data_IF_631957199180
#
_entry.id   IF_631957199180
#
_cell.length_a   1.000
_cell.length_b   1.000
_cell.length_c   1.000
_cell.angle_alpha   90.00
_cell.angle_beta   90.00
_cell.angle_gamma   90.00
#
_symmetry.space_group_name_H-M   'P 1'
#
loop_
_entity.id
_entity.type
_entity.pdbx_description
1 polymer ?
#
# COMPACT_ATOMS: atom_id res chain seq x y z
N UNK A 1 28.98 7.35 -1.97
CA UNK A 1 27.33 7.44 -2.95
C UNK A 1 26.83 8.71 -2.61
N UNK A 2 26.67 8.98 -0.78
CA UNK A 2 26.04 10.18 -0.63
C UNK A 2 26.67 11.44 -0.71
N UNK A 3 28.08 11.49 -0.75
CA UNK A 3 29.13 12.55 -0.96
C UNK A 3 29.25 12.85 -2.52
N UNK A 4 29.13 12.03 -3.14
CA UNK A 4 28.83 12.36 -4.76
C UNK A 4 27.83 12.89 -5.25
N UNK A 5 26.44 12.46 -4.38
CA UNK A 5 25.33 13.71 -4.89
C UNK A 5 25.50 14.74 -4.19
N UNK A 6 26.24 15.17 -2.66
CA UNK A 6 25.96 16.37 -2.65
C UNK A 6 27.29 17.28 -2.96
N UNK A 7 27.85 16.80 -3.30
CA UNK A 7 29.62 17.56 -4.27
C UNK A 7 28.53 17.84 -5.79
N UNK A 8 28.04 17.34 -6.33
CA UNK A 8 27.10 17.68 -7.46
C UNK A 8 26.11 17.98 -7.51
N UNK A 9 25.01 18.19 -6.38
CA UNK A 9 23.48 18.91 -6.34
C UNK A 9 23.32 19.73 -7.37
N UNK A 10 23.86 20.68 -7.71
CA UNK A 10 23.29 21.84 -8.96
C UNK A 10 23.52 21.25 -9.77
N UNK A 11 24.25 20.20 -10.31
CA UNK A 11 24.58 20.04 -11.38
C UNK A 11 23.75 18.67 -11.82
N UNK A 12 23.19 17.64 -11.04
CA UNK A 12 22.08 17.21 -10.58
C UNK A 12 20.74 18.00 -10.39
N UNK A 13 20.32 18.33 -9.81
CA UNK A 13 19.14 19.38 -9.92
C UNK A 13 18.70 20.22 -11.70
N UNK A 14 20.20 20.79 -12.32
CA UNK A 14 19.50 21.52 -13.31
C UNK A 14 19.96 20.07 -14.33
N UNK A 15 20.13 19.20 -14.43
CA UNK A 15 19.96 18.08 -15.44
C UNK A 15 18.78 17.78 -14.98
N UNK A 16 18.29 17.02 -14.15
CA UNK A 16 17.03 16.89 -14.14
C UNK A 16 15.72 17.88 -14.51
N UNK A 17 15.58 18.94 -14.10
CA UNK A 17 15.08 20.33 -14.07
C UNK A 17 15.02 20.76 -15.81
N UNK A 18 16.34 20.16 -17.25
CA UNK A 18 16.31 19.93 -18.17
C UNK A 18 15.34 19.13 -18.94
N UNK A 19 15.61 17.77 -18.14
CA UNK A 19 14.73 16.49 -18.60
C UNK A 19 13.23 16.52 -18.27
N UNK A 20 12.92 17.38 -17.16
CA UNK A 20 11.55 17.50 -16.95
C UNK A 20 10.76 18.70 -17.72
N UNK A 21 11.35 19.45 -18.28
CA UNK A 21 11.25 20.87 -19.20
C UNK A 21 11.25 20.47 -20.53
N UNK A 22 12.06 19.80 -21.05
CA UNK A 22 12.57 19.07 -22.28
C UNK A 22 12.46 17.91 -22.60
N UNK A 23 12.51 16.87 -22.18
CA UNK A 23 12.87 15.29 -22.09
C UNK A 23 11.34 15.00 -22.74
N UNK A 24 11.47 13.77 -23.44
CA UNK A 24 10.23 13.35 -24.12
C UNK A 24 9.50 12.48 -22.82
N UNK A 25 8.84 12.24 -23.24
CA UNK A 25 7.74 11.48 -21.93
C UNK A 25 8.28 10.50 -21.18
N UNK A 26 9.46 9.06 -21.53
CA UNK A 26 9.63 8.37 -20.59
C UNK A 26 10.58 9.26 -19.85
N UNK A 27 11.90 9.91 -20.36
CA UNK A 27 12.84 10.83 -19.78
C UNK A 27 12.14 11.76 -18.74
N UNK A 28 11.07 12.32 -18.73
CA UNK A 28 10.49 13.11 -18.32
C UNK A 28 9.68 11.98 -16.97
N UNK A 29 9.42 11.36 -17.15
CA UNK A 29 8.73 10.11 -16.06
C UNK A 29 9.42 10.17 -14.97
N UNK A 30 11.07 9.21 -15.59
CA UNK A 30 12.19 8.96 -14.71
C UNK A 30 13.03 10.17 -14.48
N UNK A 31 12.89 11.56 -14.90
CA UNK A 31 13.48 12.38 -14.02
C UNK A 31 12.52 13.40 -12.93
N UNK A 32 11.00 12.83 -13.29
CA UNK A 32 9.84 13.04 -11.74
C UNK A 32 10.08 12.15 -10.46
N UNK A 33 10.73 10.80 -11.07
CA UNK A 33 10.96 9.85 -9.66
C UNK A 33 12.02 9.88 -9.58
N UNK A 34 13.16 10.45 -10.28
CA UNK A 34 14.76 10.68 -9.51
C UNK A 34 14.36 12.10 -9.01
N UNK A 35 13.73 13.44 -9.44
CA UNK A 35 13.27 13.95 -8.35
C UNK A 35 12.73 14.62 -6.86
N UNK A 36 12.10 13.35 -6.84
CA UNK A 36 11.48 12.92 -5.52
C UNK A 36 12.35 12.30 -4.65
N UNK A 37 12.89 11.45 -5.08
CA UNK A 37 14.05 10.94 -4.59
C UNK A 37 15.61 11.85 -4.29
N UNK A 38 15.78 12.77 -5.11
CA UNK A 38 17.00 13.97 -4.94
C UNK A 38 16.22 14.98 -3.75
N UNK A 39 15.17 15.86 -4.08
CA UNK A 39 14.08 16.60 -3.11
C UNK A 39 14.41 16.00 -1.60
N UNK A 40 14.35 14.88 -1.44
CA UNK A 40 14.51 13.93 -0.06
C UNK A 40 15.79 13.45 0.31
N UNK A 41 17.16 13.55 -0.47
CA UNK A 41 18.08 13.15 -0.15
C UNK A 41 19.35 14.69 0.02
N UNK A 42 18.69 15.70 -0.85
CA UNK A 42 19.14 17.10 -0.76
C UNK A 42 18.80 17.91 0.34
N UNK A 43 17.24 17.91 1.01
CA UNK A 43 16.49 18.49 2.04
C UNK A 43 17.45 18.95 3.23
N UNK A 44 18.45 17.69 3.62
CA UNK A 44 18.11 17.61 4.63
C UNK A 44 19.94 17.96 5.12
N UNK A 45 21.10 18.32 3.66
CA UNK A 45 22.37 18.71 3.76
C UNK A 45 22.22 20.35 3.67
N UNK A 46 21.16 21.32 3.66
CA UNK A 46 20.92 22.77 4.24
C UNK A 46 20.43 22.53 5.62
N UNK A 47 19.87 21.77 5.77
CA UNK A 47 19.92 21.83 7.81
C UNK A 47 20.29 21.22 8.14
N UNK A 48 21.75 20.27 8.34
CA UNK A 48 22.01 19.62 8.66
C UNK A 48 23.41 20.37 9.02
N UNK A 49 23.99 21.75 8.47
CA UNK A 49 24.65 22.88 8.86
C UNK A 49 24.31 23.77 9.97
N UNK A 50 22.52 23.99 10.20
CA UNK A 50 22.61 25.03 11.43
C UNK A 50 21.26 24.63 12.36
N UNK A 51 21.23 23.12 12.39
CA UNK A 51 20.20 23.11 14.14
C UNK A 51 20.57 21.70 14.75
N UNK A 52 21.03 21.97 15.66
CA UNK A 52 21.45 20.90 17.16
C UNK A 52 19.89 20.26 17.17
N UNK A 53 20.32 18.87 17.75
CA UNK A 53 19.55 18.45 18.71
C UNK A 53 17.75 18.25 19.49
N UNK A 54 17.39 16.86 18.52
CA UNK A 54 16.44 16.57 19.56
C UNK A 54 15.70 16.04 19.33
N UNK A 55 14.56 15.09 19.48
CA UNK A 55 13.58 13.83 19.50
C UNK A 55 12.58 13.76 17.97
N UNK A 56 12.76 15.20 17.60
CA UNK A 56 12.19 15.52 16.26
C UNK A 56 13.15 15.21 15.38
N UNK A 57 13.88 15.09 15.43
CA UNK A 57 15.31 14.15 14.06
C UNK A 57 14.98 12.96 13.82
N UNK A 58 14.82 12.17 14.84
CA UNK A 58 14.43 10.83 14.63
C UNK A 58 13.04 10.48 14.42
N UNK A 59 11.90 11.54 14.56
CA UNK A 59 11.05 11.51 14.01
C UNK A 59 10.53 11.80 12.50
N UNK A 60 11.36 12.61 12.24
CA UNK A 60 11.76 13.16 11.24
C UNK A 60 11.98 12.05 9.78
N UNK A 61 13.30 11.28 10.55
CA UNK A 61 13.78 10.08 9.82
C UNK A 61 13.11 9.31 9.84
N UNK A 62 11.76 8.66 10.67
CA UNK A 62 10.96 8.01 10.58
C UNK A 62 10.06 8.31 9.07
N UNK A 63 9.59 9.25 8.96
CA UNK A 63 8.69 9.25 8.45
C UNK A 63 9.55 9.92 7.12
N UNK A 64 10.59 10.21 6.67
CA UNK A 64 11.20 9.80 5.48
C UNK A 64 11.37 8.49 5.26
N UNK A 65 12.20 7.56 6.06
CA UNK A 65 11.89 6.25 5.12
C UNK A 65 10.77 5.65 5.04
N UNK A 66 9.90 5.92 5.96
CA UNK A 66 8.07 5.96 5.29
C UNK A 66 7.72 6.09 4.08
N UNK A 67 8.23 7.10 3.78
CA UNK A 67 8.21 7.77 3.06
C UNK A 67 8.69 7.18 1.07
N UNK A 68 9.61 6.87 1.64
CA UNK A 68 10.79 6.43 0.93
C UNK A 68 10.61 4.81 0.17
N UNK A 69 9.98 4.18 1.29
CA UNK A 69 9.65 2.85 1.53
C UNK A 69 8.28 2.37 0.43
N UNK A 70 7.30 3.29 0.57
CA UNK A 70 6.18 3.77 -0.06
C UNK A 70 6.31 3.89 -1.35
N UNK A 71 7.71 4.73 -1.69
CA UNK A 71 7.81 4.98 -3.15
C UNK A 71 8.33 3.87 -3.47
N UNK A 72 9.24 3.33 -3.13
CA UNK A 72 9.92 1.91 -3.19
C UNK A 72 8.71 1.06 -3.98
N UNK A 73 7.83 0.62 -2.76
CA UNK A 73 6.75 -0.30 -3.15
C UNK A 73 5.43 0.13 -4.15
N UNK A 74 5.71 1.48 -4.73
CA UNK A 74 5.18 1.73 -5.97
C UNK A 74 5.99 1.36 -6.88
N UNK A 75 7.37 1.29 -7.02
CA UNK A 75 7.69 1.21 -8.15
C UNK A 75 8.25 -0.47 -8.22
N UNK A 76 7.89 -1.34 -7.09
CA UNK A 76 8.09 -2.70 -7.27
C UNK A 76 6.50 -3.09 -8.37
N UNK A 77 5.42 -1.54 -8.02
CA UNK A 77 4.52 -2.38 -8.67
C UNK A 77 4.58 -2.52 -10.50
N UNK A 78 5.73 -1.54 -10.67
CA UNK A 78 5.90 -1.10 -12.47
C UNK A 78 6.64 -2.06 -12.80
N UNK A 79 7.67 -2.84 -11.60
CA UNK A 79 8.84 -3.98 -12.45
C UNK A 79 8.04 -5.19 -12.69
N UNK A 80 8.90 -5.98 -13.38
CA UNK A 80 8.06 -7.46 -14.32
C UNK A 80 8.63 -8.54 -12.95
N UNK A 81 7.50 -9.29 -12.72
CA UNK A 81 7.97 -10.51 -11.71
C UNK A 81 8.61 -11.24 -11.80
N UNK A 82 9.35 -11.20 -13.19
CA UNK A 82 11.12 -12.12 -13.20
C UNK A 82 11.94 -11.27 -12.61
N UNK A 83 11.93 -9.93 -12.98
CA UNK A 83 12.96 -9.22 -12.30
C UNK A 83 12.16 -9.05 -10.68
N UNK A 84 11.63 -8.97 -10.02
CA UNK A 84 11.21 -8.99 -8.58
C UNK A 84 11.38 -10.52 -8.33
N UNK A 85 11.29 -11.32 -8.78
CA UNK A 85 11.62 -12.94 -8.18
C UNK A 85 13.53 -12.76 -8.01
N UNK A 86 14.47 -12.41 -9.06
CA UNK A 86 15.74 -12.42 -9.37
C UNK A 86 16.83 -11.58 -7.76
N UNK A 87 15.79 -10.62 -7.12
CA UNK A 87 15.97 -10.14 -5.99
C UNK A 87 15.66 -10.41 -4.93
N UNK A 88 14.33 -10.81 -4.57
CA UNK A 88 13.05 -11.07 -3.65
C UNK A 88 13.56 -11.40 -2.53
N UNK A 89 14.70 -12.38 -2.73
CA UNK A 89 15.45 -12.62 -1.59
C UNK A 89 16.32 -11.64 -0.71
N UNK A 90 16.87 -11.22 -0.97
CA UNK A 90 17.65 -9.97 -0.53
C UNK A 90 16.81 -8.71 -0.15
N UNK A 91 15.91 -8.54 -0.70
CA UNK A 91 14.78 -7.16 -0.31
C UNK A 91 14.00 -7.96 0.76
N UNK A 92 13.91 -9.05 1.14
CA UNK A 92 12.98 -10.08 1.91
C UNK A 92 13.95 -9.71 3.11
N UNK A 93 15.25 -9.58 3.03
CA UNK A 93 16.29 -9.79 4.27
C UNK A 93 16.41 -8.19 4.81
N UNK A 94 16.44 -7.32 3.92
CA UNK A 94 15.76 -5.33 3.94
C UNK A 94 14.59 -5.24 4.79
N UNK A 95 13.60 -5.96 4.46
CA UNK A 95 12.10 -5.70 5.09
C UNK A 95 12.31 -6.30 6.29
N UNK A 96 12.65 -7.68 6.58
CA UNK A 96 12.42 -8.10 7.70
C UNK A 96 13.23 -7.22 8.69
N UNK A 97 14.41 -6.59 8.60
CA UNK A 97 15.25 -5.88 9.50
C UNK A 97 14.47 -4.62 9.55
N UNK A 98 13.73 -4.00 9.05
CA UNK A 98 12.49 -2.94 9.19
C UNK A 98 11.54 -3.53 9.90
N UNK A 99 10.92 -4.34 9.76
CA UNK A 99 10.09 -4.95 10.76
C UNK A 99 10.29 -4.89 12.24
N UNK A 100 11.95 -5.34 12.23
CA UNK A 100 12.03 -5.07 13.69
C UNK A 100 11.86 -3.46 14.36
N UNK A 101 12.07 -2.33 13.48
CA UNK A 101 12.64 -1.28 13.90
C UNK A 101 11.28 -0.52 14.98
N UNK A 102 11.54 -0.03 15.68
CA UNK A 102 11.16 0.66 16.60
C UNK A 102 9.65 1.65 16.27
N UNK A 103 9.72 2.37 15.27
CA UNK A 103 8.48 2.82 14.54
C UNK A 103 7.61 2.23 13.91
N UNK A 104 6.37 2.48 14.64
CA UNK A 104 5.35 1.61 14.00
C UNK A 104 5.01 1.80 12.94
N UNK A 105 4.70 3.26 12.33
CA UNK A 105 4.19 3.51 11.30
C UNK A 105 5.31 2.32 10.17
N UNK A 106 6.82 2.82 10.21
CA UNK A 106 8.22 2.30 9.48
C UNK A 106 7.77 0.18 9.44
N UNK A 107 7.57 -0.45 10.23
CA UNK A 107 7.46 -1.65 10.91
C UNK A 107 5.66 -1.81 9.30
N UNK A 108 4.82 -1.22 9.78
CA UNK A 108 3.51 -1.17 9.03
C UNK A 108 3.87 -1.10 7.38
N UNK A 109 4.91 -0.44 7.41
CA UNK A 109 4.86 -0.08 5.80
C UNK A 109 5.79 -1.16 5.22
N UNK A 110 6.95 -1.13 5.68
CA UNK A 110 7.83 -2.64 5.99
C UNK A 110 6.88 -4.02 5.66
N UNK A 111 5.49 -4.43 6.05
CA UNK A 111 4.94 -5.60 6.14
C UNK A 111 4.02 -5.36 5.31
N UNK A 112 3.81 -3.93 4.67
CA UNK A 112 3.00 -4.33 3.46
C UNK A 112 3.89 -4.36 1.95
N UNK A 113 5.06 -3.80 1.90
CA UNK A 113 6.01 -4.24 1.52
C UNK A 113 6.47 -5.52 0.99
N UNK A 114 6.56 -6.54 2.02
CA UNK A 114 6.68 -8.17 2.00
C UNK A 114 5.15 -8.54 1.72
N UNK A 115 4.49 -8.14 1.89
CA UNK A 115 2.84 -8.32 1.50
C UNK A 115 2.96 -8.32 -0.02
N UNK A 116 3.21 -7.12 -0.35
CA UNK A 116 3.65 -6.74 -2.13
C UNK A 116 4.22 -7.99 -2.88
N UNK A 117 5.32 -7.75 -2.15
CA UNK A 117 6.69 -8.93 -2.55
C UNK A 117 6.41 -10.33 -3.14
N UNK A 118 6.09 -10.37 -2.26
CA UNK A 118 5.05 -11.91 -1.70
C UNK A 118 3.65 -12.22 -3.74
N UNK A 119 3.02 -11.33 -2.75
CA UNK A 119 2.06 -11.08 -4.54
C UNK A 119 2.72 -11.23 -5.43
N UNK A 120 3.67 -10.30 -5.63
CA UNK A 120 4.32 -9.97 -7.31
C UNK A 120 5.31 -11.38 -7.59
N UNK A 121 5.73 -11.73 -6.76
CA UNK A 121 6.86 -12.54 -7.01
C UNK A 121 6.49 -13.98 -7.27
N UNK A 122 4.99 -14.39 -6.24
CA UNK A 122 4.15 -15.70 -6.70
C UNK A 122 3.65 -15.65 -8.48
N UNK A 123 3.19 -14.22 -8.55
CA UNK A 123 3.12 -14.21 -10.09
C UNK A 123 3.76 -14.85 -11.51
N UNK A 124 5.51 -15.26 -10.77
CA UNK A 124 6.23 -15.80 -11.22
C UNK A 124 6.65 -17.22 -11.37
N UNK A 125 6.64 -17.36 -9.82
CA UNK A 125 6.72 -18.72 -9.26
C UNK A 125 5.61 -19.00 -7.59
N UNK A 126 4.44 -19.78 -8.19
CA UNK A 126 3.72 -19.86 -6.74
C UNK A 126 4.14 -20.63 -6.09
N UNK A 127 5.01 -21.45 -5.69
CA UNK A 127 5.66 -22.26 -4.93
C UNK A 127 6.88 -21.11 -4.22
N UNK A 128 7.23 -19.80 -4.28
CA UNK A 128 8.07 -19.11 -3.93
C UNK A 128 8.34 -19.01 -2.32
N UNK A 129 9.47 -19.14 -1.82
CA UNK A 129 9.57 -19.63 -0.18
C UNK A 129 10.37 -18.50 -0.06
N UNK A 130 10.70 -17.85 0.89
CA UNK A 130 11.81 -17.03 1.50
C UNK A 130 12.85 -18.13 2.44
N UNK A 131 14.01 -17.71 2.29
CA UNK A 131 15.15 -18.60 3.33
C UNK A 131 15.15 -18.94 4.18
N UNK A 132 14.17 -18.21 4.86
CA UNK A 132 13.50 -17.92 6.70
C UNK A 132 12.37 -17.33 6.71
N UNK A 133 11.35 -17.63 5.82
CA UNK A 133 9.91 -17.30 5.93
C UNK A 133 9.29 -18.10 7.60
N UNK A 134 9.89 -19.52 8.02
CA UNK A 134 9.53 -19.60 9.70
C UNK A 134 9.79 -18.38 10.24
N UNK A 135 10.91 -17.94 10.32
CA UNK A 135 11.30 -16.63 11.32
C UNK A 135 10.33 -15.50 10.76
N UNK A 136 10.20 -15.14 9.61
CA UNK A 136 9.21 -13.96 9.39
C UNK A 136 8.12 -14.38 9.43
N UNK A 137 7.10 -15.46 9.29
CA UNK A 137 5.88 -16.23 9.94
C UNK A 137 5.96 -15.63 11.56
N UNK A 138 6.91 -16.23 12.20
CA UNK A 138 6.70 -15.57 13.68
C UNK A 138 6.59 -14.29 14.06
N UNK A 139 7.72 -13.66 13.28
CA UNK A 139 7.75 -11.93 13.53
C UNK A 139 6.25 -11.48 12.89
N UNK A 140 6.14 -11.87 11.82
CA UNK A 140 4.53 -11.48 11.91
C UNK A 140 3.55 -11.66 12.86
N UNK A 141 3.36 -12.80 12.72
CA UNK A 141 2.15 -13.05 13.96
C UNK A 141 2.21 -12.40 15.03
N UNK A 142 3.50 -12.08 15.64
CA UNK A 142 3.82 -11.46 17.06
C UNK A 142 3.47 -9.96 16.94
N UNK A 143 3.43 -9.50 15.51
CA UNK A 143 2.94 -7.96 15.59
C UNK A 143 1.81 -7.79 14.93
N UNK A 144 0.83 -9.01 14.45
CA UNK A 144 -0.46 -9.39 14.42
C UNK A 144 -1.01 -9.21 15.95
N UNK A 145 -0.48 -9.69 16.63
CA UNK A 145 -0.94 -9.91 18.11
C UNK A 145 -0.86 -8.94 19.28
N UNK A 146 0.16 -8.09 18.66
CA UNK A 146 0.62 -7.01 19.41
C UNK A 146 -0.33 -6.50 20.44
N UNK A 147 0.59 -6.95 21.85
CA UNK A 147 -0.03 -6.70 23.38
C UNK A 147 0.36 -5.51 24.01
N UNK A 148 1.45 -4.89 23.86
CA UNK A 148 2.61 -4.52 24.16
C UNK A 148 1.69 -2.65 24.85
N UNK A 149 0.83 -2.64 25.97
CA UNK A 149 0.56 -1.59 26.50
C UNK A 149 1.61 -0.47 26.24
N UNK A 150 2.41 -0.38 26.54
CA UNK A 150 3.50 1.23 26.35
C UNK A 150 3.18 2.17 25.33
N UNK A 151 2.48 1.18 24.20
CA UNK A 151 2.41 1.99 22.99
C UNK A 151 1.18 3.05 22.76
N UNK A 152 0.79 4.00 21.50
CA UNK A 152 -0.35 4.17 21.96
C UNK A 152 -1.36 3.05 21.33
N UNK A 153 -2.88 3.00 21.79
CA UNK A 153 -3.77 2.36 21.40
C UNK A 153 -3.96 2.54 20.16
N UNK A 154 -4.63 3.40 19.21
CA UNK A 154 -4.48 4.05 18.04
C UNK A 154 -3.39 3.07 17.56
N UNK A 155 -2.23 2.92 17.49
CA UNK A 155 -1.36 3.04 16.48
C UNK A 155 -0.88 0.98 17.23
N UNK A 156 -1.31 0.70 18.16
CA UNK A 156 -1.97 -1.33 18.29
C UNK A 156 -3.04 -1.76 17.37
N UNK A 157 -3.93 -0.76 17.08
CA UNK A 157 -5.03 -1.34 16.58
C UNK A 157 -4.73 -1.06 15.22
N UNK A 158 -4.15 -0.02 14.47
CA UNK A 158 -3.65 -0.50 13.18
C UNK A 158 -2.53 -1.00 12.98
N UNK A 159 -1.37 -1.36 13.54
CA UNK A 159 -0.47 -2.48 13.44
C UNK A 159 -0.92 -3.55 13.39
N UNK A 160 -2.07 -4.25 14.19
CA UNK A 160 -2.37 -5.66 14.56
C UNK A 160 -3.58 -5.66 13.37
N UNK A 161 -4.31 -4.68 12.37
CA UNK A 161 -5.15 -4.75 11.50
C UNK A 161 -4.23 -5.01 10.58
N UNK A 162 -3.36 -4.28 10.04
CA UNK A 162 -2.55 -4.49 9.32
C UNK A 162 -1.93 -5.85 8.97
N UNK A 163 -1.27 -6.02 10.03
CA UNK A 163 -0.45 -7.36 10.33
C UNK A 163 -1.08 -8.76 10.15
N UNK A 164 -2.06 -8.66 10.27
CA UNK A 164 -3.09 -9.82 10.07
C UNK A 164 -3.71 -10.05 8.71
N UNK A 165 -3.44 -8.89 7.77
CA UNK A 165 -3.75 -9.20 6.37
C UNK A 165 -2.29 -9.43 6.23
N UNK A 166 -1.49 -8.65 5.78
CA UNK A 166 -0.03 -9.29 6.12
C UNK A 166 0.17 -10.52 6.19
N UNK A 167 0.13 -11.46 7.14
CA UNK A 167 0.25 -12.79 7.69
C UNK A 167 -0.85 -13.69 6.61
N UNK A 168 -1.86 -13.40 5.99
CA UNK A 168 -2.77 -13.77 5.68
C UNK A 168 -2.52 -13.78 4.13
N UNK A 169 -2.16 -12.86 3.62
CA UNK A 169 -1.12 -12.68 1.67
C UNK A 169 0.09 -13.38 1.46
N UNK A 170 1.01 -13.62 3.38
CA UNK A 170 2.10 -14.10 3.20
C UNK A 170 2.17 -16.16 2.98
N UNK A 171 0.75 -16.41 4.49
CA UNK A 171 0.53 -17.89 4.98
C UNK A 171 -0.54 -18.31 3.59
N UNK A 172 -1.45 -17.74 3.05
CA UNK A 172 -2.48 -18.44 2.23
C UNK A 172 -2.36 -17.82 0.61
N UNK A 173 -2.31 -18.74 0.07
CA UNK A 173 -2.23 -18.45 -1.29
C UNK A 173 -3.81 -18.62 -2.24
N UNK A 174 -5.15 -18.57 -1.61
CA UNK A 174 -5.77 -18.85 -2.05
C UNK A 174 -7.23 -17.82 -2.25
N UNK A 175 -6.54 -16.69 -2.15
CA UNK A 175 -7.75 -15.42 -2.02
C UNK A 175 -7.03 -14.24 -3.46
N UNK A 176 -7.51 -14.59 -4.73
CA UNK A 176 -7.84 -13.98 -6.07
C UNK A 176 -8.10 -12.23 -5.02
N UNK A 177 -8.56 -11.81 -4.63
CA UNK A 177 -9.28 -10.60 -3.53
C UNK A 177 -9.14 -10.38 -2.32
N UNK A 178 -8.17 -9.90 -1.42
CA UNK A 178 -7.48 -9.51 -0.03
C UNK A 178 -5.96 -8.86 -0.26
N UNK A 179 -5.91 -7.33 -1.23
CA UNK A 179 -5.53 -6.60 -0.64
C UNK A 179 -6.12 -5.67 -0.01
N UNK A 180 -6.78 -5.55 1.13
CA UNK A 180 -7.23 -4.45 1.70
C UNK A 180 -6.70 -3.16 1.88
N UNK A 181 -5.37 -3.53 2.24
CA UNK A 181 -4.76 -2.09 2.92
C UNK A 181 -4.21 -1.14 1.65
N UNK A 182 -4.62 -0.85 0.93
CA UNK A 182 -4.81 0.46 -0.51
C UNK A 182 -6.02 1.23 0.21
N UNK A 183 -5.90 2.19 1.25
CA UNK A 183 -6.74 3.04 1.08
C UNK A 183 -7.44 3.60 -0.20
N UNK A 184 -8.92 3.88 -0.44
CA UNK A 184 -9.73 3.94 -1.55
C UNK A 184 -8.99 5.53 -1.48
N UNK A 185 -8.43 5.26 -3.01
CA UNK A 185 -8.06 6.57 -3.28
C UNK A 185 -9.23 7.27 -4.12
N UNK A 186 -9.56 8.33 -3.49
CA UNK A 186 -10.60 9.09 -3.99
C UNK A 186 -10.00 10.08 -4.84
N UNK A 187 -9.77 9.82 -5.84
CA UNK A 187 -9.54 10.96 -7.20
C UNK A 187 -10.51 12.17 -7.13
N UNK A 188 -10.00 13.01 -6.64
CA UNK A 188 -10.59 14.33 -6.96
C UNK A 188 -11.43 14.83 -7.89
N UNK A 189 -12.12 15.61 -8.29
CA UNK A 189 -13.35 16.22 -9.22
C UNK A 189 -12.51 16.65 -10.33
N UNK A 190 -11.46 16.59 -10.82
CA UNK A 190 -10.68 16.94 -12.20
C UNK A 190 -10.35 16.25 -13.00
N UNK A 191 -10.89 16.42 -14.02
CA UNK A 191 -11.54 15.40 -15.23
C UNK A 191 -10.45 15.12 -16.05
N UNK A 192 -8.93 15.89 -16.35
CA UNK A 192 -7.98 15.62 -17.08
C UNK A 192 -7.45 14.34 -15.64
N UNK A 193 -7.18 14.82 -14.25
CA UNK A 193 -6.46 13.47 -13.57
C UNK A 193 -7.34 12.30 -14.02
N UNK A 194 -8.82 11.82 -14.34
CA UNK A 194 -9.17 10.99 -13.89
C UNK A 194 -9.26 9.85 -15.89
N UNK A 195 -8.81 10.74 -16.67
CA UNK A 195 -8.13 9.60 -17.72
C UNK A 195 -6.85 8.82 -17.41
N UNK A 196 -5.85 9.81 -16.71
CA UNK A 196 -4.23 8.73 -16.49
C UNK A 196 -5.16 7.74 -15.47
N UNK A 197 -5.75 8.24 -14.14
CA UNK A 197 -6.14 7.41 -13.02
C UNK A 197 -7.15 5.90 -13.78
N UNK A 198 -7.91 6.25 -14.72
CA UNK A 198 -8.96 5.45 -15.14
C UNK A 198 -8.63 4.42 -16.66
N UNK A 199 -7.05 4.75 -16.69
CA UNK A 199 -6.43 4.07 -17.72
C UNK A 199 -5.46 2.98 -16.91
N UNK A 200 -4.95 3.39 -15.91
CA UNK A 200 -4.08 2.79 -15.10
C UNK A 200 -4.61 1.74 -13.73
N UNK A 201 -6.20 2.40 -13.63
CA UNK A 201 -7.01 1.29 -12.92
C UNK A 201 -8.15 -0.03 -13.67
N UNK A 202 -7.65 0.54 -15.58
CA UNK A 202 -8.73 -0.08 -16.42
C UNK A 202 -10.24 0.33 -16.38
N UNK A 203 -10.65 1.31 -15.32
CA UNK A 203 -11.82 1.73 -15.54
C UNK A 203 -12.80 2.05 -16.59
N UNK A 204 -12.33 1.83 -18.06
CA UNK A 204 -12.93 1.96 -18.58
C UNK A 204 -12.78 3.66 -19.21
N UNK A 205 -14.37 3.98 -20.71
CA UNK A 205 -13.60 5.50 -21.05
C UNK A 205 -14.82 6.57 -19.57
N UNK A 206 -14.53 7.51 -19.57
CA UNK A 206 -15.11 8.31 -18.98
C UNK A 206 -16.38 8.28 -18.49
N UNK A 207 -17.42 8.68 -18.19
CA UNK A 207 -18.68 8.38 -18.54
C UNK A 207 -19.19 9.88 -18.90
N UNK A 208 -20.26 9.51 -19.79
CA UNK A 208 -20.41 10.56 -20.39
C UNK A 208 -20.91 11.61 -19.72
N UNK A 209 -20.09 13.06 -20.06
CA UNK A 209 -20.96 14.46 -19.24
C UNK A 209 -22.81 14.39 -19.46
N UNK A 210 -23.36 14.02 -20.03
CA UNK A 210 -24.88 13.98 -20.23
C UNK A 210 -25.14 13.06 -19.29
N UNK A 211 -24.39 11.74 -18.94
CA UNK A 211 -25.10 10.93 -18.03
C UNK A 211 -25.74 11.47 -16.52
N UNK A 212 -25.23 12.85 -16.51
CA UNK A 212 -25.96 13.73 -15.03
C UNK A 212 -26.55 14.11 -15.55
N UNK A 213 -27.00 14.61 -16.41
CA UNK A 213 -28.50 14.77 -16.97
C UNK A 213 -29.32 14.01 -17.41
N UNK A 214 -29.57 12.96 -16.91
CA UNK A 214 -30.81 11.76 -16.71
C UNK A 214 -31.83 12.57 -16.36
N UNK A 215 -33.06 12.62 -17.57
CA UNK A 215 -34.71 13.29 -16.91
C UNK A 215 -34.91 12.52 -15.50
N UNK A 216 -35.70 13.36 -14.93
CA UNK A 216 -36.21 13.20 -13.66
C UNK A 216 -37.08 11.49 -13.57
N UNK A 217 -36.99 11.03 -14.66
CA UNK A 217 -38.30 9.76 -14.64
C UNK A 217 -37.04 8.75 -14.57
N UNK A 218 -36.10 8.76 -15.59
CA UNK A 218 -34.99 7.43 -15.27
C UNK A 218 -34.57 7.70 -13.70
N UNK A 219 -33.94 8.44 -13.38
CA UNK A 219 -34.15 8.95 -12.02
C UNK A 219 -34.52 8.11 -11.48
N UNK A 220 -35.62 8.22 -11.35
CA UNK A 220 -36.60 7.47 -10.12
C UNK A 220 -37.02 6.31 -10.40
N UNK A 221 -36.94 5.45 -11.89
CA UNK A 221 -36.82 4.39 -12.26
C UNK A 221 -35.39 3.45 -11.61
N UNK A 222 -34.24 3.72 -11.54
CA UNK A 222 -33.13 3.37 -11.44
C UNK A 222 -33.14 3.67 -10.14
N UNK A 223 -33.67 4.31 -9.71
CA UNK A 223 -33.96 4.63 -7.59
C UNK A 223 -34.93 3.24 -7.19
N UNK A 224 -35.42 3.11 -7.90
CA UNK A 224 -36.43 1.58 -7.61
C UNK A 224 -35.56 0.39 -7.55
N UNK A 225 -35.13 0.27 -8.26
CA UNK A 225 -34.23 -0.36 -9.31
C UNK A 225 -32.94 -1.16 -7.97
N UNK A 226 -32.24 -0.06 -7.97
CA UNK A 226 -31.28 0.01 -6.26
C UNK A 226 -31.85 -0.32 -5.00
N UNK A 227 -32.82 0.14 -5.41
CA UNK A 227 -34.04 0.04 -3.60
C UNK A 227 -33.65 -1.70 -3.81
N UNK A 228 -34.47 -1.89 -5.10
CA UNK A 228 -34.57 -3.33 -4.91
C UNK A 228 -33.64 -4.47 -5.10
N UNK A 229 -32.40 -4.17 -5.47
CA UNK A 229 -31.05 -4.66 -5.38
C UNK A 229 -30.69 -5.19 -3.67
N UNK A 230 -30.91 -3.35 -3.19
CA UNK A 230 -30.29 -3.79 -1.74
C UNK A 230 -31.03 -4.22 -1.30
N UNK A 231 -32.35 -4.32 -1.00
CA UNK A 231 -33.46 -4.85 -0.18
C UNK A 231 -33.15 -6.50 -0.55
N UNK A 232 -32.86 -6.97 -2.06
CA UNK A 232 -32.34 -8.73 -2.00
C UNK A 232 -31.19 -9.19 -1.41
N UNK A 233 -30.37 -8.26 -1.67
CA UNK A 233 -28.81 -8.31 -0.93
C UNK A 233 -29.03 -8.17 0.70
N UNK A 234 -30.04 -7.20 1.27
CA UNK A 234 -30.17 -7.24 2.84
C UNK A 234 -31.11 -8.47 3.27
N UNK A 235 -31.60 -8.92 2.44
CA UNK A 235 -32.91 -10.46 2.99
C UNK A 235 -31.87 -11.36 2.82
N UNK A 236 -30.91 -11.21 1.45
CA UNK A 236 -30.36 -12.92 1.74
C UNK A 236 -28.88 -12.51 2.83
N UNK A 237 -28.67 -11.49 3.13
CA UNK A 237 -27.17 -11.84 4.24
C UNK A 237 -28.40 -11.74 5.59
N UNK A 238 -29.22 -11.38 5.68
CA UNK A 238 -30.24 -11.46 6.81
C UNK A 238 -30.17 -13.55 7.23
N UNK A 239 -30.77 -13.97 6.14
CA UNK A 239 -30.75 -15.12 6.12
C UNK A 239 -29.52 -16.11 6.10
N UNK A 240 -28.71 -15.46 5.76
CA UNK A 240 -27.12 -16.39 6.22
C UNK A 240 -26.83 -15.83 7.98
N UNK A 241 -26.79 -15.16 8.04
CA UNK A 241 -26.67 -14.56 9.28
C UNK A 241 -27.34 -15.46 10.41
N UNK A 242 -29.04 -15.65 10.10
CA UNK A 242 -29.96 -16.44 11.25
C UNK A 242 -29.19 -18.03 10.87
N UNK A 243 -28.91 -18.42 9.56
CA UNK A 243 -28.39 -19.91 9.49
C UNK A 243 -27.02 -19.86 10.31
N UNK A 244 -26.22 -19.41 10.56
CA UNK A 244 -24.76 -19.19 11.09
C UNK A 244 -25.32 -19.08 12.71
N UNK A 245 -26.13 -17.97 13.13
CA UNK A 245 -26.84 -18.34 14.73
C UNK A 245 -27.61 -19.50 15.32
N UNK A 246 -27.83 -20.09 14.42
CA UNK A 246 -28.62 -21.07 14.37
C UNK A 246 -27.58 -22.35 14.50
N UNK A 247 -26.68 -22.72 13.72
CA UNK A 247 -25.31 -23.38 13.80
C UNK A 247 -24.66 -23.10 15.21
N UNK A 248 -24.55 -22.04 15.66
CA UNK A 248 -23.63 -21.84 16.67
C UNK A 248 -24.49 -21.92 18.26
N UNK A 249 -26.05 -21.72 18.33
CA UNK A 249 -26.63 -22.69 18.98
C UNK A 249 -26.75 -24.57 19.08
N UNK A 250 -26.73 -24.50 18.19
CA UNK A 250 -26.57 -26.14 18.09
C UNK A 250 -25.42 -26.80 18.64
N UNK A 251 -23.77 -26.30 17.89
CA UNK A 251 -22.70 -26.37 18.51
C UNK A 251 -23.04 -26.39 19.95
N UNK A 252 -23.48 -25.40 20.53
CA UNK A 252 -23.63 -25.40 22.24
C UNK A 252 -24.30 -26.36 23.09
N UNK A 253 -24.98 -27.12 21.70
CA UNK A 253 -26.29 -27.74 23.03
C UNK A 253 -25.56 -29.53 22.67
N UNK A 254 -24.06 -30.26 21.85
CA UNK A 254 -23.76 -30.82 21.87
C UNK A 254 -22.13 -31.03 23.06
N UNK A 255 -21.89 -29.84 23.30
CA UNK A 255 -21.01 -29.73 24.44
C UNK A 255 -21.14 -30.15 26.00
N UNK A 256 -22.56 -30.28 26.05
CA UNK A 256 -22.86 -30.37 27.50
C UNK A 256 -23.81 -31.95 27.30
#
# INVERSE_FOLDING_TARGET
MLDFLLRQHETLSHLVERSLKKGHTKEQMEAARLSCILVISLCQVQEAQQSTTGDNFCNIQSSLYTAALNGFCLLMCVLTPNTLYTMAQSLLEEFFDLLGHNNVELRIQAGQGVALLYQLVRQHDNDFCWQQEECLCQLLQELATDSHKYRAKRDRKEQRACFREVVHTVQNDDDENHMKCIEKVTVGREPDRQKVVRDVFSLGPPPDPQDHTLSPALSRSQKKINKLKESTVSKSRQKTRKKNRENKAKDKTYQD
#
